data_IF_035152748542
#
_entry.id   IF_035152748542
#
_cell.length_a   1.000
_cell.length_b   1.000
_cell.length_c   1.000
_cell.angle_alpha   90.00
_cell.angle_beta   90.00
_cell.angle_gamma   90.00
#
_symmetry.space_group_name_H-M   'P 1'
#
loop_
_entity.id
_entity.type
_entity.pdbx_description
1 polymer ?
#
# COMPACT_ATOMS: atom_id res chain seq x y z
N UNK A 1 -17.90 -18.63 -34.60
CA UNK A 1 -17.16 -17.66 -34.75
C UNK A 1 -16.54 -17.05 -33.12
N UNK A 2 -15.51 -17.77 -32.74
CA UNK A 2 -14.71 -17.51 -31.12
C UNK A 2 -14.37 -16.31 -31.36
N UNK A 3 -14.95 -15.52 -30.00
CA UNK A 3 -14.17 -14.21 -29.77
C UNK A 3 -12.75 -14.34 -29.28
N UNK A 4 -11.94 -14.35 -29.96
CA UNK A 4 -10.94 -14.18 -29.85
C UNK A 4 -10.65 -12.32 -28.82
N UNK A 5 -11.39 -12.50 -27.94
CA UNK A 5 -10.45 -11.45 -26.80
C UNK A 5 -8.79 -11.84 -26.89
N UNK A 6 -8.37 -10.73 -27.61
CA UNK A 6 -6.50 -10.87 -27.75
C UNK A 6 -6.08 -10.52 -26.28
N UNK A 7 -6.01 -11.87 -25.44
CA UNK A 7 -5.20 -11.58 -24.32
C UNK A 7 -3.95 -11.04 -24.51
N UNK A 8 -4.13 -9.63 -23.72
CA UNK A 8 -2.86 -8.53 -23.57
C UNK A 8 -1.94 -9.30 -23.20
N UNK A 9 -0.80 -9.52 -23.60
CA UNK A 9 0.14 -10.29 -22.81
C UNK A 9 0.87 -9.43 -22.44
N UNK A 10 1.22 -8.52 -21.43
CA UNK A 10 1.63 -7.57 -20.46
C UNK A 10 3.13 -7.44 -20.96
N UNK A 11 3.87 -8.72 -20.74
CA UNK A 11 5.48 -8.71 -21.19
C UNK A 11 5.68 -8.66 -22.54
N UNK A 12 5.15 -8.64 -23.36
CA UNK A 12 5.17 -8.59 -24.89
C UNK A 12 5.33 -6.92 -25.83
N UNK A 13 4.74 -5.99 -25.03
CA UNK A 13 4.80 -4.61 -25.86
C UNK A 13 5.47 -3.20 -24.76
N UNK A 14 6.15 -2.82 -25.18
CA UNK A 14 6.59 -1.54 -24.53
C UNK A 14 5.67 -0.42 -24.36
N UNK A 15 4.80 -0.38 -24.85
CA UNK A 15 3.73 0.46 -24.67
C UNK A 15 2.86 0.36 -23.69
N UNK A 16 2.47 -1.20 -23.29
CA UNK A 16 1.73 -1.85 -22.39
C UNK A 16 2.36 -1.82 -20.94
N UNK A 17 3.97 -1.84 -21.63
CA UNK A 17 4.39 -1.62 -20.01
C UNK A 17 4.47 -0.41 -19.41
N UNK A 18 5.05 0.36 -20.18
CA UNK A 18 4.55 1.88 -20.02
C UNK A 18 3.03 2.53 -19.13
N UNK A 19 2.17 1.74 -19.74
CA UNK A 19 0.64 1.40 -18.93
C UNK A 19 0.52 1.21 -17.79
N UNK A 20 1.17 0.41 -17.45
CA UNK A 20 1.77 -0.38 -16.02
C UNK A 20 2.55 0.99 -15.48
N UNK A 21 3.40 1.50 -15.69
CA UNK A 21 3.87 2.27 -14.70
C UNK A 21 2.88 3.49 -14.15
N UNK A 22 2.26 3.80 -15.12
CA UNK A 22 1.21 4.71 -15.18
C UNK A 22 0.07 4.38 -14.03
N UNK A 23 0.12 3.10 -13.84
CA UNK A 23 -1.20 2.76 -12.84
C UNK A 23 -0.29 2.36 -11.58
N UNK A 24 1.50 2.31 -11.43
CA UNK A 24 1.77 2.17 -10.44
C UNK A 24 1.97 3.89 -9.61
N UNK A 25 2.18 4.85 -10.45
CA UNK A 25 2.38 6.14 -10.32
C UNK A 25 0.62 6.36 -9.34
N UNK A 26 0.10 6.10 -10.25
CA UNK A 26 -1.86 6.10 -9.79
C UNK A 26 -2.22 5.51 -8.11
N UNK A 27 -1.63 4.72 -7.90
CA UNK A 27 -1.82 3.57 -6.99
C UNK A 27 -0.43 4.30 -5.69
N UNK A 28 0.04 4.37 -6.00
CA UNK A 28 1.35 5.85 -4.76
C UNK A 28 0.35 6.58 -4.54
N UNK A 29 0.11 7.91 -5.65
CA UNK A 29 -0.75 8.89 -5.36
C UNK A 29 -1.46 8.11 -4.20
N UNK A 30 -2.49 7.56 -4.89
CA UNK A 30 -3.81 7.36 -3.81
C UNK A 30 -3.17 7.10 -2.28
N UNK A 31 -1.95 5.57 -2.74
CA UNK A 31 -1.83 5.87 -0.97
C UNK A 31 -1.22 6.71 -0.13
N UNK A 32 -0.44 7.70 -0.72
CA UNK A 32 0.01 8.94 -0.65
C UNK A 32 -1.60 9.96 -0.03
N UNK A 33 -2.07 9.84 -0.25
CA UNK A 33 -3.47 10.70 -0.19
C UNK A 33 -3.88 10.00 1.21
N UNK A 34 -3.91 8.78 1.08
CA UNK A 34 -4.32 8.12 2.75
C UNK A 34 -3.57 8.44 3.36
N UNK A 35 -2.27 8.29 3.33
CA UNK A 35 -1.50 8.71 4.40
C UNK A 35 -1.62 10.24 4.90
N UNK A 36 -1.89 10.83 3.91
CA UNK A 36 -2.47 12.39 4.24
C UNK A 36 -3.54 12.81 4.66
N UNK A 37 -4.51 11.76 4.71
CA UNK A 37 -5.99 11.68 6.06
C UNK A 37 -5.52 10.99 6.98
N UNK A 38 -4.91 9.95 7.04
CA UNK A 38 -4.20 9.18 8.38
C UNK A 38 -3.50 10.48 9.43
N UNK A 39 -2.97 10.95 8.51
CA UNK A 39 -1.80 11.99 9.45
C UNK A 39 -2.66 13.16 9.87
N UNK A 40 -4.05 13.72 9.07
CA UNK A 40 -5.02 15.03 9.81
C UNK A 40 -5.84 14.14 10.65
N UNK A 41 -6.24 12.92 10.70
CA UNK A 41 -7.02 12.72 12.08
C UNK A 41 -5.67 12.15 13.07
N UNK A 42 -4.97 11.69 12.99
CA UNK A 42 -3.48 12.02 13.90
C UNK A 42 -3.53 13.07 14.48
N UNK A 43 -2.96 14.36 14.26
CA UNK A 43 -2.82 15.36 14.14
C UNK A 43 -3.85 16.19 14.89
N UNK A 44 -4.92 16.24 14.38
CA UNK A 44 -6.63 16.42 14.75
C UNK A 44 -6.71 15.82 16.58
N UNK A 45 -6.57 14.76 16.47
CA UNK A 45 -6.66 14.24 17.96
C UNK A 45 -5.30 14.11 18.39
N UNK A 46 -4.35 14.56 18.15
CA UNK A 46 -3.33 14.62 19.35
C UNK A 46 -3.28 16.28 19.93
N UNK A 47 -4.13 17.04 19.20
CA UNK A 47 -4.36 18.43 19.93
C UNK A 47 -5.54 18.85 20.38
N UNK A 48 -6.42 17.90 20.74
CA UNK A 48 -7.56 17.37 21.36
C UNK A 48 -7.10 17.40 22.75
N UNK A 49 -6.46 15.77 22.68
CA UNK A 49 -5.60 15.14 23.92
C UNK A 49 -5.18 16.83 24.32
N UNK A 50 -4.46 17.42 24.29
CA UNK A 50 -3.20 18.07 24.34
C UNK A 50 -4.45 19.76 25.19
N UNK A 51 -5.32 20.05 24.73
CA UNK A 51 -6.59 20.63 25.01
C UNK A 51 -7.31 20.19 26.23
N UNK A 52 -7.62 19.18 26.17
CA UNK A 52 -8.22 18.33 27.04
C UNK A 52 -7.54 18.45 28.69
N UNK A 53 -6.23 17.94 28.91
CA UNK A 53 -4.74 17.78 29.64
C UNK A 53 -4.75 19.37 30.23
N UNK A 54 -4.80 20.57 29.26
CA UNK A 54 -3.88 21.49 29.64
C UNK A 54 -5.64 22.11 30.20
N UNK A 55 -6.90 21.77 30.32
CA UNK A 55 -7.84 21.98 30.84
C UNK A 55 -8.12 21.93 32.05
N UNK A 56 -8.18 20.25 32.01
CA UNK A 56 -8.24 19.66 33.08
C UNK A 56 -7.04 19.90 34.26
N UNK A 57 -6.13 20.43 33.50
CA UNK A 57 -4.79 20.80 34.56
C UNK A 57 -4.90 22.03 35.37
N UNK A 58 -5.51 23.02 34.30
CA UNK A 58 -6.22 24.41 34.86
C UNK A 58 -7.23 23.91 35.92
N UNK A 59 -7.88 23.69 35.59
CA UNK A 59 -9.20 22.76 37.17
C UNK A 59 -8.56 22.34 38.12
N UNK A 60 -7.63 21.89 38.00
CA UNK A 60 -7.14 20.93 39.01
C UNK A 60 -6.49 21.84 39.99
N UNK A 61 -5.65 22.86 39.69
CA UNK A 61 -4.73 23.98 40.19
C UNK A 61 -5.76 24.45 41.51
N UNK A 62 -6.93 24.66 40.84
CA UNK A 62 -8.16 25.67 41.85
C UNK A 62 -8.84 25.15 41.69
N UNK A 63 -9.64 23.72 42.38
CA UNK A 63 -11.02 23.44 42.12
C UNK A 63 -12.18 24.33 43.40
N UNK A 64 -11.37 24.69 43.97
CA UNK A 64 -12.94 25.23 44.97
C UNK A 64 -13.41 26.53 43.96
N UNK A 65 -12.37 27.70 43.40
CA UNK A 65 -12.80 28.94 42.64
C UNK A 65 -13.49 28.20 41.23
N UNK A 66 -13.06 27.38 40.64
CA UNK A 66 -13.58 26.55 39.77
C UNK A 66 -15.12 25.96 39.69
N UNK A 67 -15.31 25.16 40.89
CA UNK A 67 -16.32 24.77 41.38
C UNK A 67 -17.29 26.11 41.99
N UNK A 68 -17.29 27.27 42.24
CA UNK A 68 -17.42 28.24 43.10
C UNK A 68 -18.15 29.41 41.59
N UNK A 69 -17.33 28.72 40.83
CA UNK A 69 -17.92 29.63 39.79
C UNK A 69 -19.07 29.18 38.24
N UNK A 70 -20.09 29.61 38.20
CA UNK A 70 -21.35 28.63 37.54
C UNK A 70 -20.75 28.16 35.92
N UNK A 71 -20.30 29.61 35.18
CA UNK A 71 -19.54 29.14 34.21
C UNK A 71 -18.48 28.44 34.06
N UNK A 72 -17.62 28.05 35.11
CA UNK A 72 -16.59 27.22 35.00
C UNK A 72 -17.32 25.67 35.03
N UNK A 73 -18.23 25.53 35.81
CA UNK A 73 -19.00 24.48 36.45
C UNK A 73 -20.31 23.93 34.80
N UNK A 74 -20.39 24.75 34.38
CA UNK A 74 -21.11 24.53 33.20
C UNK A 74 -20.29 24.13 31.97
N UNK A 75 -18.77 25.13 31.75
CA UNK A 75 -17.99 24.59 30.59
C UNK A 75 -17.57 23.34 30.50
N UNK A 76 -17.38 22.64 31.93
CA UNK A 76 -17.04 21.39 32.20
C UNK A 76 -18.03 20.08 32.20
N UNK A 77 -19.43 20.40 32.49
CA UNK A 77 -20.19 20.05 32.44
C UNK A 77 -20.87 19.49 30.48
N UNK A 78 -20.92 20.62 30.14
CA UNK A 78 -21.17 20.41 28.84
C UNK A 78 -20.11 19.67 28.02
N UNK A 79 -18.68 20.13 27.95
CA UNK A 79 -17.90 19.16 27.56
C UNK A 79 -17.73 17.93 27.82
N UNK A 80 -17.81 17.52 28.65
CA UNK A 80 -18.50 15.78 28.94
C UNK A 80 -19.55 15.27 28.51
N UNK A 81 -20.49 16.46 28.67
CA UNK A 81 -21.94 15.73 27.81
C UNK A 81 -21.66 15.68 26.27
N UNK A 82 -21.04 16.99 26.22
CA UNK A 82 -21.22 17.02 24.32
C UNK A 82 -19.71 16.99 23.64
N UNK A 83 -18.56 17.15 24.21
CA UNK A 83 -17.60 16.98 23.33
C UNK A 83 -16.94 15.62 23.45
N UNK A 84 -17.51 14.47 24.07
CA UNK A 84 -17.11 13.12 24.22
C UNK A 84 -17.81 12.64 23.05
N UNK A 85 -19.20 12.66 23.12
CA UNK A 85 -19.91 11.90 22.15
C UNK A 85 -19.53 12.35 20.72
N UNK A 86 -18.91 13.75 20.63
CA UNK A 86 -18.61 14.56 18.88
C UNK A 86 -17.09 13.37 18.94
N UNK A 87 -16.38 12.93 19.51
CA UNK A 87 -15.02 12.27 19.84
C UNK A 87 -15.37 10.89 19.75
N UNK A 88 -16.08 10.16 20.19
CA UNK A 88 -16.51 8.79 19.33
C UNK A 88 -17.42 8.83 18.78
N UNK A 89 -18.33 9.82 17.90
CA UNK A 89 -18.52 9.80 15.94
C UNK A 89 -17.17 10.04 15.32
N UNK A 90 -16.47 11.01 15.71
CA UNK A 90 -14.84 11.39 14.82
C UNK A 90 -14.18 9.94 15.01
N UNK A 91 -14.16 9.27 16.33
CA UNK A 91 -13.28 8.15 16.03
C UNK A 91 -13.81 6.64 15.01
N UNK A 92 -15.66 6.98 15.56
CA UNK A 92 -16.17 5.98 14.43
C UNK A 92 -15.73 6.33 13.16
N UNK A 93 -15.37 7.07 12.56
CA UNK A 93 -15.61 7.51 11.24
C UNK A 93 -14.02 6.78 10.83
N UNK A 94 -14.15 5.85 9.50
CA UNK A 94 -13.34 5.27 8.86
C UNK A 94 -12.71 6.04 7.84
N UNK A 95 -11.14 5.76 7.89
CA UNK A 95 -10.70 6.43 6.99
C UNK A 95 -10.14 5.70 5.92
N UNK A 96 -10.15 5.61 4.72
CA UNK A 96 -9.69 4.87 2.99
C UNK A 96 -10.44 4.34 2.74
N UNK A 97 -11.81 4.18 3.11
CA UNK A 97 -12.64 3.73 2.17
C UNK A 97 -12.78 3.77 1.02
N UNK A 98 -12.91 5.01 0.46
CA UNK A 98 -12.41 5.75 -0.68
C UNK A 98 -11.39 5.43 -1.52
N UNK A 99 -9.64 5.42 -0.36
CA UNK A 99 -9.03 4.93 -1.25
C UNK A 99 -8.91 3.41 -1.62
N UNK A 100 -9.32 2.18 -1.00
CA UNK A 100 -9.31 1.21 -1.02
C UNK A 100 -10.60 0.78 -2.09
N UNK A 101 -11.41 1.78 -2.20
CA UNK A 101 -12.41 1.38 -3.68
C UNK A 101 -11.62 1.91 -4.60
N UNK A 102 -10.74 2.22 -4.67
CA UNK A 102 -10.16 3.10 -6.25
C UNK A 102 -8.98 2.57 -6.42
N UNK A 103 -8.37 1.29 -5.34
CA UNK A 103 -7.77 0.72 -5.58
C UNK A 103 -7.94 -0.45 -5.85
N UNK A 104 -8.93 -0.70 -5.86
CA UNK A 104 -9.82 -2.21 -6.60
C UNK A 104 -10.43 -1.57 -7.65
N UNK A 105 -10.67 -0.71 -8.23
CA UNK A 105 -10.98 -0.41 -8.91
C UNK A 105 -9.82 -0.50 -10.11
N UNK A 106 -8.76 0.22 -9.75
CA UNK A 106 -7.30 -0.57 -10.51
C UNK A 106 -7.00 -1.72 -10.66
N UNK A 107 -7.12 -2.61 -9.60
CA UNK A 107 -6.54 -3.91 -9.25
C UNK A 107 -7.18 -4.69 -10.76
N UNK A 108 -8.53 -4.72 -11.84
CA UNK A 108 -8.76 -4.94 -13.07
C UNK A 108 -7.83 -4.57 -13.82
N UNK A 109 -6.95 -3.81 -14.05
CA UNK A 109 -6.47 -3.19 -15.24
C UNK A 109 -4.91 -3.50 -14.69
N UNK A 110 -4.36 -4.17 -13.50
CA UNK A 110 -3.23 -4.49 -13.57
C UNK A 110 -2.93 -5.99 -14.09
N UNK A 111 -1.80 -6.22 -14.20
CA UNK A 111 -1.32 -7.89 -14.32
C UNK A 111 -1.95 -9.20 -13.43
N UNK A 112 -2.31 -10.19 -13.60
CA UNK A 112 -3.02 -11.35 -13.11
C UNK A 112 -2.12 -11.80 -13.36
N UNK A 113 -2.53 -13.27 -12.62
CA UNK A 113 -2.05 -14.15 -12.11
C UNK A 113 -1.12 -15.00 -13.57
N UNK A 114 -1.93 -15.01 -14.35
CA UNK A 114 -1.72 -15.52 -15.89
C UNK A 114 -0.55 -14.79 -16.57
N UNK A 115 -0.52 -13.46 -16.44
CA UNK A 115 0.52 -12.74 -16.46
C UNK A 115 2.05 -13.10 -16.32
N UNK A 116 1.91 -12.66 -14.84
CA UNK A 116 3.55 -13.34 -14.12
C UNK A 116 3.61 -14.69 -14.33
N UNK A 117 2.76 -15.63 -14.53
CA UNK A 117 3.08 -17.08 -15.10
C UNK A 117 4.30 -17.18 -16.77
N UNK A 118 3.30 -15.91 -17.07
CA UNK A 118 3.98 -15.74 -18.75
C UNK A 118 5.58 -15.64 -18.84
N UNK A 119 5.34 -14.49 -17.98
CA UNK A 119 6.58 -13.81 -17.58
C UNK A 119 7.48 -14.64 -17.02
N UNK A 120 7.53 -15.56 -16.04
CA UNK A 120 8.17 -16.77 -15.63
C UNK A 120 8.41 -17.71 -16.36
N UNK A 121 7.55 -18.17 -17.46
CA UNK A 121 7.72 -19.18 -18.17
C UNK A 121 8.78 -18.54 -19.47
N UNK A 122 8.73 -17.04 -19.97
CA UNK A 122 9.84 -16.68 -20.90
C UNK A 122 10.96 -16.37 -19.98
N UNK A 123 11.23 -15.79 -18.76
CA UNK A 123 12.57 -16.30 -18.31
C UNK A 123 13.02 -17.97 -18.11
N UNK A 124 12.80 -18.38 -18.17
CA UNK A 124 13.03 -20.53 -18.26
C UNK A 124 13.22 -20.59 -19.55
N UNK A 125 12.52 -20.04 -20.61
CA UNK A 125 12.79 -20.26 -22.28
C UNK A 125 14.29 -19.70 -22.74
N UNK A 126 14.36 -18.16 -21.50
CA UNK A 126 15.83 -17.71 -22.18
C UNK A 126 16.81 -18.67 -21.50
N UNK A 127 17.04 -18.81 -20.39
CA UNK A 127 17.37 -19.68 -19.58
C UNK A 127 17.96 -21.00 -20.39
N UNK A 128 16.76 -22.01 -20.75
CA UNK A 128 16.79 -23.07 -21.34
C UNK A 128 17.56 -22.69 -23.22
N UNK A 129 17.40 -21.88 -23.62
CA UNK A 129 17.97 -21.60 -25.02
C UNK A 129 19.06 -20.81 -25.05
N UNK A 130 19.43 -20.00 -24.69
CA UNK A 130 20.95 -19.83 -24.22
C UNK A 130 21.95 -19.93 -23.57
N UNK A 131 21.61 -20.87 -22.92
CA UNK A 131 22.26 -21.07 -21.28
C UNK A 131 22.65 -20.89 -20.47
N UNK A 132 22.11 -19.64 -19.93
CA UNK A 132 22.19 -18.97 -19.02
C UNK A 132 22.25 -19.20 -17.63
N UNK A 133 23.48 -18.83 -16.81
CA UNK A 133 23.18 -19.18 -15.24
C UNK A 133 22.20 -18.06 -14.83
N UNK A 134 21.19 -19.39 -13.92
CA UNK A 134 20.64 -18.40 -13.11
C UNK A 134 20.88 -17.48 -12.18
N UNK A 135 22.45 -17.79 -11.63
CA UNK A 135 22.91 -16.66 -11.04
C UNK A 135 23.10 -15.67 -11.68
N UNK A 136 23.93 -15.56 -12.93
CA UNK A 136 24.13 -14.09 -13.73
C UNK A 136 22.75 -13.53 -14.09
N UNK A 137 21.76 -14.30 -14.79
CA UNK A 137 21.01 -13.57 -14.95
C UNK A 137 19.98 -12.57 -13.74
N UNK A 138 20.37 -13.33 -12.32
CA UNK A 138 19.49 -12.87 -11.76
C UNK A 138 20.32 -11.30 -10.98
N UNK A 139 21.80 -11.71 -11.12
CA UNK A 139 22.96 -10.79 -11.22
C UNK A 139 22.77 -9.19 -12.17
N UNK A 140 21.43 -9.42 -12.64
CA UNK A 140 21.62 -8.57 -14.55
C UNK A 140 22.37 -8.78 -15.68
N UNK A 141 23.12 -9.81 -15.49
CA UNK A 141 23.82 -10.27 -16.45
C UNK A 141 23.41 -11.41 -17.43
N UNK A 142 23.51 -10.67 -18.39
CA UNK A 142 23.07 -11.38 -20.30
C UNK A 142 23.90 -12.14 -20.90
N UNK A 143 24.68 -12.85 -21.26
CA UNK A 143 25.22 -13.30 -22.38
C UNK A 143 26.85 -11.85 -22.41
N UNK A 144 27.33 -12.06 -21.18
CA UNK A 144 28.29 -11.11 -21.17
C UNK A 144 28.16 -9.97 -20.84
N UNK A 145 26.98 -9.49 -21.23
CA UNK A 145 26.60 -7.54 -20.58
C UNK A 145 26.47 -7.88 -19.47
N UNK A 146 26.84 -7.36 -18.29
CA UNK A 146 26.45 -6.70 -17.50
C UNK A 146 25.30 -5.51 -17.26
N UNK A 147 24.23 -5.34 -16.81
CA UNK A 147 22.73 -4.43 -16.79
C UNK A 147 22.55 -4.60 -15.29
N UNK A 148 23.22 -3.88 -14.20
CA UNK A 148 23.38 -4.28 -13.03
C UNK A 148 21.66 -3.73 -12.01
N UNK A 149 21.67 -2.57 -13.09
CA UNK A 149 20.06 -1.91 -12.90
C UNK A 149 18.78 -3.06 -13.26
N UNK A 150 19.00 -4.07 -13.79
CA UNK A 150 18.39 -5.12 -14.25
C UNK A 150 18.32 -6.12 -13.17
N UNK A 151 19.34 -6.40 -12.29
CA UNK A 151 19.13 -7.01 -11.24
C UNK A 151 18.56 -7.36 -10.50
N UNK A 152 17.46 -8.87 -10.27
CA UNK A 152 16.30 -9.17 -9.84
C UNK A 152 16.79 -9.15 -8.39
N UNK A 153 15.70 -8.23 -7.90
CA UNK A 153 15.75 -8.67 -6.32
C UNK A 153 15.79 -10.23 -5.54
N UNK A 154 15.95 -9.97 -4.04
CA UNK A 154 15.78 -11.19 -3.08
C UNK A 154 14.31 -11.72 -3.36
N UNK A 155 13.22 -11.34 -3.86
CA UNK A 155 11.74 -10.92 -3.83
C UNK A 155 11.59 -11.65 -5.08
N UNK A 156 12.41 -10.95 -6.23
CA UNK A 156 12.07 -11.72 -7.45
C UNK A 156 12.68 -12.97 -7.62
N UNK A 157 13.71 -13.24 -7.03
CA UNK A 157 14.14 -14.63 -7.13
C UNK A 157 13.31 -15.92 -6.34
N UNK A 158 12.84 -15.55 -5.28
CA UNK A 158 11.87 -16.07 -4.28
C UNK A 158 10.89 -16.31 -4.95
N UNK A 159 10.36 -15.02 -5.82
CA UNK A 159 9.10 -15.50 -6.51
C UNK A 159 9.03 -17.07 -7.40
N UNK A 160 10.27 -16.39 -8.48
CA UNK A 160 10.76 -17.51 -9.51
C UNK A 160 10.99 -18.71 -8.99
N UNK A 161 11.66 -19.05 -7.91
CA UNK A 161 11.43 -20.31 -7.21
C UNK A 161 10.47 -21.02 -6.68
N UNK A 162 9.66 -19.96 -5.98
CA UNK A 162 8.19 -20.66 -5.90
C UNK A 162 7.34 -20.94 -7.19
N UNK A 163 7.45 -19.79 -8.16
CA UNK A 163 6.70 -20.42 -9.47
C UNK A 163 7.07 -21.61 -9.93
N UNK A 164 8.54 -22.06 -9.52
CA UNK A 164 8.86 -23.74 -10.17
C UNK A 164 8.44 -24.04 -9.42
N UNK A 165 9.07 -24.44 -7.88
CA UNK A 165 8.18 -25.32 -7.03
C UNK A 165 7.00 -25.70 -7.26
N UNK A 166 5.75 -24.76 -7.61
CA UNK A 166 4.39 -24.97 -7.49
C UNK A 166 4.19 -25.75 -8.48
N UNK A 167 5.14 -25.35 -9.83
CA UNK A 167 4.99 -26.50 -11.50
C UNK A 167 5.57 -27.59 -11.09
N UNK A 168 6.29 -27.96 -9.85
CA UNK A 168 6.84 -29.40 -9.87
C UNK A 168 7.84 -29.73 -10.38
N UNK A 169 8.79 -28.80 -10.64
CA UNK A 169 9.71 -27.90 -11.07
C UNK A 169 11.53 -28.06 -9.91
N UNK A 170 11.31 -29.11 -8.97
CA UNK A 170 12.05 -28.60 -8.07
C UNK A 170 13.70 -28.12 -8.23
N UNK A 171 14.29 -28.79 -8.83
CA UNK A 171 15.41 -28.62 -9.45
C UNK A 171 15.77 -26.84 -10.17
N UNK A 172 15.40 -26.25 -10.05
CA UNK A 172 14.75 -25.08 -10.61
C UNK A 172 13.61 -23.57 -10.01
N UNK A 173 13.89 -24.87 -8.39
CA UNK A 173 13.35 -24.04 -7.28
C UNK A 173 14.48 -23.66 -6.26
N UNK A 174 15.71 -23.92 -6.50
CA UNK A 174 16.62 -23.94 -5.39
C UNK A 174 17.33 -23.00 -6.06
#
# INVERSE_FOLDING_TARGET
MKNLVKEKSYAASTEVLKVLLNYEEMLEDNLHDYVMELKTKLDLTQQAVENFRNEASRMSADFETFRSNPLSSFALIRHQQKDWHKWALFMKQKIGEAHIAYAQHLRSKLPTAVDLQDANRNIELLIKYYQLSPKELAEGTLLQYSQPDSALSSLDCYALGMFNYVQKEYLKSE
#
